data_IF_658734034368
#
_entry.id   IF_658734034368
#
_cell.length_a   1.000
_cell.length_b   1.000
_cell.length_c   1.000
_cell.angle_alpha   90.00
_cell.angle_beta   90.00
_cell.angle_gamma   90.00
#
_symmetry.space_group_name_H-M   'P 1'
#
loop_
_entity.id
_entity.type
_entity.pdbx_description
1 polymer ?
#
# COMPACT_ATOMS: atom_id res chain seq x y z
N UNK A 1 -8.72 -18.19 1.11
CA UNK A 1 -9.43 -18.97 0.05
C UNK A 1 -9.74 -17.84 -1.21
N UNK A 2 -10.55 -16.05 -0.72
CA UNK A 2 -11.02 -16.04 -1.69
C UNK A 2 -9.28 -14.73 -2.43
N UNK A 3 -8.18 -14.03 -1.56
CA UNK A 3 -6.94 -13.53 -1.81
C UNK A 3 -6.54 -14.87 -3.00
N UNK A 4 -6.13 -16.13 -2.93
CA UNK A 4 -5.58 -17.21 -3.65
C UNK A 4 -6.13 -17.32 -5.04
N UNK A 5 -7.45 -16.93 -4.89
CA UNK A 5 -8.41 -16.99 -6.02
C UNK A 5 -8.46 -15.92 -6.98
N UNK A 6 -8.37 -14.11 -5.87
CA UNK A 6 -8.11 -13.29 -6.65
C UNK A 6 -6.51 -13.37 -7.78
N UNK A 7 -5.92 -13.87 -7.07
CA UNK A 7 -4.03 -13.76 -7.64
C UNK A 7 -4.01 -14.81 -8.48
N UNK A 8 -5.50 -16.01 -8.63
CA UNK A 8 -5.26 -16.43 -9.79
C UNK A 8 -5.84 -16.25 -10.86
N UNK A 9 -7.05 -15.44 -11.08
CA UNK A 9 -7.92 -15.17 -12.12
C UNK A 9 -7.18 -13.99 -12.44
N UNK A 10 -6.75 -12.93 -11.81
CA UNK A 10 -6.26 -12.21 -12.75
C UNK A 10 -4.39 -12.33 -13.15
N UNK A 11 -4.25 -13.84 -12.96
CA UNK A 11 -2.65 -13.76 -13.21
C UNK A 11 -2.10 -13.11 -12.66
N UNK A 12 -1.70 -12.95 -11.67
CA UNK A 12 -0.90 -11.53 -11.19
C UNK A 12 0.51 -12.01 -10.53
N UNK A 13 1.14 -13.86 -10.27
CA UNK A 13 2.30 -13.61 -9.79
C UNK A 13 2.23 -15.42 -10.70
N UNK A 14 3.58 -14.92 -11.38
CA UNK A 14 4.55 -15.32 -12.97
C UNK A 14 5.42 -16.10 -11.84
N UNK A 15 5.97 -16.98 -12.70
CA UNK A 15 7.73 -17.22 -12.09
C UNK A 15 8.53 -16.42 -13.15
N UNK A 16 9.34 -16.56 -12.04
CA UNK A 16 10.60 -15.25 -12.37
C UNK A 16 10.31 -13.81 -11.75
N UNK A 17 9.21 -13.30 -11.17
CA UNK A 17 8.43 -12.38 -10.92
C UNK A 17 9.48 -11.91 -9.53
N UNK A 18 9.19 -10.73 -9.65
CA UNK A 18 10.09 -10.29 -7.94
C UNK A 18 8.52 -9.42 -7.60
N UNK A 19 8.26 -9.71 -6.40
CA UNK A 19 6.96 -9.14 -5.66
C UNK A 19 7.18 -8.07 -4.28
N UNK A 20 7.15 -7.23 -4.78
CA UNK A 20 7.08 -6.15 -3.43
C UNK A 20 6.09 -5.89 -3.07
N UNK A 21 6.01 -5.88 -1.52
CA UNK A 21 4.58 -5.05 -0.79
C UNK A 21 5.07 -3.78 -0.15
N UNK A 22 4.04 -2.74 -0.84
CA UNK A 22 4.36 -1.49 0.02
C UNK A 22 4.06 -2.05 1.59
N UNK A 23 4.87 -1.59 2.41
CA UNK A 23 4.75 -1.92 3.37
C UNK A 23 4.85 -0.55 4.59
N UNK A 24 3.57 -0.27 5.01
CA UNK A 24 3.82 1.42 5.71
C UNK A 24 3.22 0.37 7.52
N UNK A 25 3.71 -0.55 8.03
CA UNK A 25 3.53 -0.89 9.32
C UNK A 25 1.97 -0.68 9.93
N UNK A 26 1.04 -0.57 8.79
CA UNK A 26 0.08 -0.61 9.13
C UNK A 26 -0.67 -2.20 9.15
N UNK A 27 -2.22 -2.27 9.59
CA UNK A 27 -2.27 -3.22 9.49
C UNK A 27 -2.60 -4.64 7.90
N UNK A 28 -3.06 -3.63 7.44
CA UNK A 28 -3.84 -4.30 5.77
C UNK A 28 -1.99 -4.27 4.97
N UNK A 29 -0.93 -3.82 5.38
CA UNK A 29 -0.30 -3.90 4.29
C UNK A 29 0.75 -4.90 4.98
N UNK A 30 0.89 -4.89 6.51
CA UNK A 30 1.45 -6.19 7.20
C UNK A 30 0.81 -7.59 6.84
N UNK A 31 -0.63 -7.59 7.09
CA UNK A 31 -1.38 -8.76 6.48
C UNK A 31 -1.07 -9.44 5.22
N UNK A 32 -1.19 -8.14 4.05
CA UNK A 32 -0.61 -8.77 2.75
C UNK A 32 0.51 -9.22 2.69
N UNK A 33 1.61 -8.56 3.40
CA UNK A 33 3.83 -9.23 3.76
C UNK A 33 3.15 -10.54 3.71
N UNK A 34 2.65 -10.72 5.30
CA UNK A 34 2.56 -12.07 5.82
C UNK A 34 1.95 -13.03 4.89
N UNK A 35 1.00 -12.66 4.12
CA UNK A 35 -0.09 -13.57 3.36
C UNK A 35 0.63 -14.00 1.99
N UNK A 36 1.23 -13.53 1.65
CA UNK A 36 2.12 -13.27 0.41
C UNK A 36 3.29 -14.31 0.97
N UNK A 37 4.15 -13.96 1.97
CA UNK A 37 5.39 -14.61 2.48
C UNK A 37 4.67 -15.93 2.55
N UNK A 38 3.25 -16.39 3.05
CA UNK A 38 3.08 -17.84 3.38
C UNK A 38 2.57 -18.15 1.96
N UNK A 39 2.10 -17.73 1.15
CA UNK A 39 1.86 -18.26 -0.44
C UNK A 39 2.82 -18.62 -1.07
N UNK A 40 4.06 -18.22 -1.02
CA UNK A 40 5.32 -17.52 -1.96
C UNK A 40 6.60 -18.49 -1.26
N UNK A 41 6.61 -18.86 0.21
CA UNK A 41 7.41 -19.39 0.72
C UNK A 41 8.40 -20.77 0.05
N UNK A 42 7.53 -22.06 -0.40
CA UNK A 42 8.49 -22.78 -1.41
C UNK A 42 8.47 -22.67 -2.40
N UNK A 43 7.90 -21.68 -3.11
CA UNK A 43 8.08 -20.99 -4.52
C UNK A 43 9.69 -20.36 -4.43
N UNK A 44 10.81 -21.13 -5.14
CA UNK A 44 12.34 -20.30 -5.36
C UNK A 44 12.48 -19.43 -6.60
N UNK A 45 11.34 -19.98 -7.52
CA UNK A 45 11.02 -19.33 -8.39
C UNK A 45 10.71 -17.32 -8.59
N UNK A 46 9.81 -17.60 -7.29
CA UNK A 46 9.55 -15.90 -7.22
C UNK A 46 10.37 -15.29 -5.78
N UNK A 47 10.48 -13.87 -6.05
CA UNK A 47 11.05 -13.16 -5.19
C UNK A 47 9.90 -12.35 -4.41
N UNK A 48 10.24 -12.19 -3.09
CA UNK A 48 9.32 -11.31 -1.92
C UNK A 48 10.02 -10.39 -1.46
N UNK A 49 9.33 -9.41 -1.41
CA UNK A 49 10.01 -7.96 -0.43
C UNK A 49 9.47 -6.46 0.33
N UNK A 50 9.88 -6.27 1.20
CA UNK A 50 8.88 -5.32 1.68
C UNK A 50 9.71 -3.53 1.00
N UNK A 51 8.90 -2.38 0.79
CA UNK A 51 9.59 -1.61 0.53
C UNK A 51 8.72 -0.74 1.38
N UNK A 52 9.46 0.41 2.23
CA UNK A 52 8.48 1.62 2.83
C UNK A 52 8.98 2.77 2.70
N UNK A 53 8.28 3.79 2.35
CA UNK A 53 8.80 4.93 1.99
C UNK A 53 7.90 6.17 3.94
N UNK A 54 8.99 6.62 4.19
CA UNK A 54 9.14 7.43 5.17
C UNK A 54 8.63 8.94 4.46
N UNK A 55 7.49 9.53 4.66
CA UNK A 55 6.54 10.74 4.35
C UNK A 55 7.10 12.02 5.04
N UNK A 56 8.22 11.70 6.46
CA UNK A 56 8.47 12.52 7.24
C UNK A 56 7.09 12.81 8.13
N UNK A 57 6.11 12.61 8.61
CA UNK A 57 5.17 12.44 9.08
C UNK A 57 5.25 12.45 11.22
N UNK A 58 5.54 13.35 11.62
CA UNK A 58 5.83 13.33 13.07
C UNK A 58 4.97 12.58 13.68
N UNK A 59 5.18 11.45 14.61
CA UNK A 59 4.42 10.43 15.52
C UNK A 59 3.58 9.61 14.46
N UNK A 60 3.90 9.85 13.20
CA UNK A 60 2.70 8.56 12.75
C UNK A 60 3.96 7.60 10.99
N UNK A 61 3.36 6.39 11.64
CA UNK A 61 4.43 5.46 10.51
C UNK A 61 5.53 5.46 10.82
N UNK A 62 6.85 5.12 11.55
CA UNK A 62 7.95 5.40 12.18
C UNK A 62 8.15 3.62 11.16
N UNK A 63 9.20 4.35 10.25
CA UNK A 63 9.77 3.20 9.00
C UNK A 63 10.38 1.76 10.34
N UNK A 64 10.89 2.07 11.34
CA UNK A 64 11.60 1.03 12.26
C UNK A 64 10.62 -0.29 12.58
N UNK A 65 9.31 0.31 12.54
CA UNK A 65 8.25 -0.63 12.90
C UNK A 65 7.85 -1.60 11.69
N UNK A 66 7.73 -0.72 10.47
CA UNK A 66 7.60 -1.64 9.37
C UNK A 66 9.27 -2.59 9.23
N UNK A 67 9.76 -2.06 9.42
CA UNK A 67 10.95 -2.46 9.66
C UNK A 67 11.37 -4.49 10.57
N UNK A 68 10.52 -3.58 11.46
CA UNK A 68 10.69 -4.92 12.47
C UNK A 68 9.54 -5.84 11.86
N UNK A 69 8.68 -5.51 11.73
CA UNK A 69 7.40 -6.59 10.94
C UNK A 69 7.98 -7.57 9.89
N UNK A 70 9.20 -6.50 9.00
CA UNK A 70 9.36 -7.60 7.64
C UNK A 70 10.61 -8.60 8.18
N UNK A 71 11.59 -8.04 9.39
CA UNK A 71 11.84 -8.67 9.89
C UNK A 71 11.96 -9.95 11.12
N UNK A 72 10.68 -10.23 11.58
CA UNK A 72 9.77 -10.92 11.86
C UNK A 72 9.65 -11.78 10.98
N UNK A 73 9.28 -11.52 10.10
CA UNK A 73 8.62 -12.26 8.56
C UNK A 73 9.27 -13.23 8.37
N UNK A 74 10.76 -12.35 8.16
CA UNK A 74 11.94 -13.01 7.27
C UNK A 74 11.70 -12.34 5.74
N UNK A 75 11.32 -11.36 5.81
CA UNK A 75 11.32 -11.33 4.06
C UNK A 75 12.32 -9.83 3.90
N UNK A 76 13.10 -9.70 3.03
CA UNK A 76 14.06 -8.06 2.64
C UNK A 76 13.06 -7.39 2.93
N UNK A 77 13.95 -6.16 3.83
CA UNK A 77 12.99 -4.88 3.44
C UNK A 77 13.74 -3.67 3.18
N UNK A 78 13.50 -2.76 2.07
CA UNK A 78 14.14 -1.42 1.79
C UNK A 78 13.68 -0.33 2.19
N UNK A 79 13.97 0.48 2.60
CA UNK A 79 13.57 2.12 2.63
C UNK A 79 13.65 3.32 1.71
N UNK A 80 13.10 4.02 1.71
CA UNK A 80 13.43 5.43 1.01
C UNK A 80 12.62 6.64 1.81
N UNK A 81 13.16 7.59 1.92
CA UNK A 81 12.63 8.91 2.63
C UNK A 81 12.19 10.27 1.53
N UNK A 82 11.08 11.00 2.12
CA UNK A 82 10.85 12.32 1.30
C UNK A 82 12.09 13.47 1.69
N UNK A 83 12.62 12.89 2.56
CA UNK A 83 14.08 14.19 3.01
C UNK A 83 14.54 13.75 2.49
N UNK A 84 15.02 12.56 1.94
CA UNK A 84 16.87 12.01 1.08
C UNK A 84 16.28 12.68 -0.22
N UNK A 85 15.09 12.15 -1.40
CA UNK A 85 14.69 11.80 -2.30
C UNK A 85 14.45 13.50 -2.84
N UNK A 86 13.31 14.19 -2.21
CA UNK A 86 12.52 15.20 -2.67
C UNK A 86 13.41 16.94 -1.75
N UNK A 87 14.46 16.27 -0.48
CA UNK A 87 14.90 17.44 0.39
C UNK A 87 13.95 17.85 1.24
N UNK A 88 12.67 17.03 1.54
CA UNK A 88 11.62 17.82 1.84
C UNK A 88 10.57 16.99 2.85
N UNK A 89 10.28 17.04 3.77
CA UNK A 89 9.10 16.02 4.37
C UNK A 89 7.70 16.90 3.97
N UNK A 90 6.84 15.46 4.00
CA UNK A 90 5.49 16.15 3.94
C UNK A 90 4.95 16.60 5.11
N UNK A 91 5.39 16.90 6.32
CA UNK A 91 4.99 18.38 7.10
C UNK A 91 5.58 19.32 6.67
N UNK A 92 6.44 19.47 6.45
CA UNK A 92 7.11 21.10 6.06
C UNK A 92 5.98 21.27 4.57
N UNK A 93 6.21 20.39 3.84
CA UNK A 93 4.86 20.89 2.47
C UNK A 93 3.76 21.37 3.31
N UNK A 94 2.83 20.68 4.42
CA UNK A 94 1.75 21.12 4.63
C UNK A 94 1.89 22.37 5.61
N UNK A 95 3.48 22.73 6.09
CA UNK A 95 3.59 23.83 7.03
C UNK A 95 3.16 24.73 5.70
N UNK A 96 3.67 24.84 4.85
CA UNK A 96 3.74 25.81 3.44
C UNK A 96 2.60 26.18 2.81
N UNK A 97 2.01 24.81 2.54
CA UNK A 97 0.58 24.90 1.37
C UNK A 97 -0.76 24.47 2.32
N UNK A 98 -0.48 24.42 3.11
CA UNK A 98 -1.66 24.25 4.49
C UNK A 98 -2.31 22.45 4.05
N UNK A 99 -3.45 22.21 5.13
CA UNK A 99 -3.59 20.50 5.21
C UNK A 99 -4.90 20.41 3.75
N UNK A 100 -5.15 21.28 2.81
CA UNK A 100 -6.60 21.02 1.87
C UNK A 100 -5.91 19.75 0.74
N UNK A 101 -4.15 19.90 0.61
CA UNK A 101 -4.23 19.18 -0.33
C UNK A 101 -2.90 18.31 0.04
N UNK A 102 -2.54 17.98 1.21
CA UNK A 102 -1.90 17.19 1.73
C UNK A 102 -2.07 15.78 1.41
N UNK A 103 -2.93 15.07 1.35
CA UNK A 103 -3.14 13.32 0.53
C UNK A 103 -3.06 13.53 -0.87
N UNK A 104 -3.23 14.71 -1.39
CA UNK A 104 -2.57 14.95 -3.50
C UNK A 104 -1.02 14.49 -3.13
N UNK A 105 -0.21 15.49 -2.48
CA UNK A 105 0.75 15.68 -2.37
C UNK A 105 1.83 14.51 -1.73
N UNK A 106 1.53 13.91 -0.53
CA UNK A 106 1.64 12.97 -0.04
C UNK A 106 1.28 11.64 -1.43
N UNK A 107 0.42 11.59 -1.95
CA UNK A 107 -0.29 10.50 -2.94
C UNK A 107 0.89 10.54 -3.79
N UNK A 108 1.34 11.52 -5.06
CA UNK A 108 1.68 11.44 -5.82
C UNK A 108 3.42 11.49 -5.22
N UNK A 109 3.87 12.03 -4.44
CA UNK A 109 5.14 11.60 -4.30
C UNK A 109 5.47 10.62 -4.03
N UNK A 110 4.75 9.90 -2.50
CA UNK A 110 4.88 8.45 -2.27
C UNK A 110 5.00 7.46 -3.47
N UNK A 111 3.69 7.29 -4.58
CA UNK A 111 3.62 6.73 -5.79
C UNK A 111 4.82 6.40 -6.70
N UNK A 112 5.81 8.14 -6.82
CA UNK A 112 6.71 7.95 -7.54
C UNK A 112 7.93 7.27 -7.07
N UNK A 113 8.55 7.75 -5.37
CA UNK A 113 9.19 7.07 -4.68
C UNK A 113 9.38 5.27 -4.64
N UNK A 114 7.86 5.13 -4.25
CA UNK A 114 8.10 3.56 -4.35
C UNK A 114 8.07 3.25 -5.77
N UNK A 115 7.81 3.93 -6.62
CA UNK A 115 7.96 3.15 -8.16
C UNK A 115 9.51 3.03 -8.52
N UNK A 116 10.33 3.91 -7.94
CA UNK A 116 11.60 4.35 -8.44
C UNK A 116 12.57 3.39 -7.83
N UNK A 117 12.06 3.43 -6.43
CA UNK A 117 12.78 1.98 -5.31
C UNK A 117 12.31 0.82 -5.85
N UNK A 118 11.17 0.43 -6.69
CA UNK A 118 10.65 -0.50 -6.89
C UNK A 118 11.49 -1.10 -8.28
N UNK A 119 11.79 -0.25 -9.27
CA UNK A 119 12.36 -0.50 -10.46
C UNK A 119 13.75 -0.59 -9.97
N UNK A 120 14.51 0.18 -9.41
CA UNK A 120 15.99 0.10 -8.66
C UNK A 120 16.45 -1.44 -8.23
N UNK A 121 15.12 -2.19 -7.42
CA UNK A 121 15.06 -3.76 -6.90
C UNK A 121 14.52 -4.38 -7.83
N UNK A 122 14.53 -4.21 -9.11
CA UNK A 122 14.00 -5.02 -10.07
C UNK A 122 12.29 -5.48 -10.10
N UNK A 123 11.75 -5.26 -9.39
CA UNK A 123 10.52 -5.74 -8.87
C UNK A 123 9.99 -5.41 -10.14
N UNK A 124 9.03 -6.17 -10.34
CA UNK A 124 8.13 -7.03 -11.38
C UNK A 124 6.69 -6.51 -11.30
N UNK A 125 6.40 -6.41 -9.75
CA UNK A 125 4.62 -6.82 -9.71
C UNK A 125 4.69 -5.88 -8.03
N UNK A 126 4.14 -4.73 -7.42
CA UNK A 126 3.75 -4.20 -6.11
C UNK A 126 2.54 -4.15 -5.67
N UNK A 127 2.29 -5.62 -4.31
CA UNK A 127 1.42 -5.65 -4.02
C UNK A 127 1.14 -4.54 -2.76
N UNK A 128 -0.26 -3.94 -2.90
CA UNK A 128 -1.06 -2.99 -2.30
C UNK A 128 -2.15 -3.73 -1.10
N UNK A 129 -2.04 -3.62 0.19
CA UNK A 129 -3.17 -3.41 1.11
C UNK A 129 -4.32 -3.39 0.53
N UNK A 130 -4.90 -3.04 -0.37
CA UNK A 130 -6.04 -2.69 -0.19
C UNK A 130 -7.27 -3.54 -0.68
N UNK A 131 -8.75 -3.27 0.42
CA UNK A 131 -9.88 -4.52 0.56
C UNK A 131 -10.91 -4.28 -0.27
N UNK A 132 -11.70 -4.72 -0.12
CA UNK A 132 -13.11 -4.73 -0.72
C UNK A 132 -13.62 -3.24 -0.61
N UNK A 133 -13.65 -3.10 0.68
CA UNK A 133 -14.06 -1.29 1.56
C UNK A 133 -12.93 -0.21 0.78
N UNK A 134 -12.05 -0.32 0.52
CA UNK A 134 -11.17 0.67 0.12
C UNK A 134 -11.55 0.88 -1.30
N UNK A 135 -11.72 -0.56 -2.17
CA UNK A 135 -12.58 -0.34 -3.56
C UNK A 135 -13.56 0.51 -3.51
N UNK A 136 -14.88 -0.31 -2.58
CA UNK A 136 -16.14 0.60 -2.65
C UNK A 136 -15.94 1.93 -2.14
N UNK A 137 -14.77 2.27 -1.27
CA UNK A 137 -14.77 4.04 -1.02
C UNK A 137 -13.97 4.67 -2.45
N UNK A 138 -13.32 4.20 -3.33
CA UNK A 138 -12.26 4.25 -4.46
C UNK A 138 -14.00 4.58 -5.72
N UNK A 139 -14.89 3.67 -5.75
CA UNK A 139 -16.12 3.53 -6.42
C UNK A 139 -16.77 5.01 -6.34
N UNK A 140 -16.93 5.02 -5.10
CA UNK A 140 -18.31 6.09 -4.66
C UNK A 140 -17.38 7.63 -5.04
N UNK A 141 -15.95 7.65 -4.49
CA UNK A 141 -15.33 9.27 -4.49
C UNK A 141 -15.33 9.36 -6.15
N UNK A 142 -15.35 8.49 -7.37
CA UNK A 142 -15.16 8.36 -8.78
C UNK A 142 -16.75 8.80 -8.76
N UNK A 143 -17.60 8.29 -8.47
CA UNK A 143 -18.91 8.78 -8.37
C UNK A 143 -19.35 9.78 -8.28
N UNK A 144 -19.22 10.50 -7.26
CA UNK A 144 -19.17 12.13 -6.63
C UNK A 144 -18.53 12.66 -7.36
N UNK A 145 -17.60 12.45 -8.31
CA UNK A 145 -16.57 13.69 -8.62
C UNK A 145 -16.83 13.50 -10.13
N UNK A 146 -18.05 12.45 -10.54
CA UNK A 146 -18.36 12.77 -11.88
C UNK A 146 -17.52 12.32 -12.71
N UNK A 147 -16.40 11.22 -12.30
CA UNK A 147 -15.24 10.50 -13.55
C UNK A 147 -15.47 9.03 -13.85
N UNK A 148 -16.52 8.67 -15.05
CA UNK A 148 -16.82 7.88 -15.03
C UNK A 148 -15.48 6.56 -15.71
N UNK A 149 -14.93 7.60 -16.29
CA UNK A 149 -13.37 6.80 -16.97
C UNK A 149 -12.71 6.27 -15.88
N UNK A 150 -12.63 6.19 -14.35
CA UNK A 150 -11.92 5.77 -13.72
C UNK A 150 -13.07 4.57 -12.66
N UNK A 151 -14.63 4.57 -13.28
CA UNK A 151 -14.80 3.00 -12.74
C UNK A 151 -14.96 1.65 -13.52
N UNK A 152 -14.38 2.23 -14.74
CA UNK A 152 -14.45 0.84 -15.45
C UNK A 152 -12.71 0.06 -15.76
N UNK A 153 -11.96 1.02 -15.00
CA UNK A 153 -10.64 0.36 -14.98
C UNK A 153 -10.43 -0.35 -13.57
N UNK A 154 -10.50 -1.39 -13.17
CA UNK A 154 -9.93 -2.28 -12.39
C UNK A 154 -8.35 -2.21 -12.11
N UNK A 155 -7.82 -1.93 -13.01
CA UNK A 155 -5.96 -2.16 -12.80
C UNK A 155 -5.63 -1.16 -14.18
N UNK A 156 -5.01 0.16 -13.59
CA UNK A 156 -4.79 0.82 -15.07
C UNK A 156 -3.14 0.41 -14.87
N UNK A 157 -2.84 -0.19 -16.08
CA UNK A 157 -1.35 0.14 -16.18
C UNK A 157 -0.79 1.23 -16.86
N UNK A 158 0.17 2.00 -15.77
CA UNK A 158 0.54 3.27 -16.34
C UNK A 158 2.07 2.57 -16.72
N UNK A 159 2.48 3.60 -18.29
CA UNK A 159 3.87 3.31 -18.87
C UNK A 159 4.80 3.87 -17.46
N UNK A 160 6.02 2.97 -17.50
CA UNK A 160 6.85 3.33 -16.61
C UNK A 160 6.56 3.28 -15.19
N UNK A 161 5.31 2.99 -14.97
CA UNK A 161 5.17 2.53 -13.41
C UNK A 161 5.39 0.84 -13.12
N UNK A 162 5.59 0.47 -11.93
CA UNK A 162 5.50 -1.77 -12.05
C UNK A 162 4.14 -1.57 -11.98
N UNK A 163 3.70 -2.78 -12.64
CA UNK A 163 2.19 -2.82 -12.39
C UNK A 163 1.77 -3.35 -10.84
N UNK A 164 0.43 -2.83 -10.65
CA UNK A 164 0.15 -3.13 -8.73
C UNK A 164 -1.00 -4.44 -9.00
N UNK A 165 -0.82 -5.27 -7.92
CA UNK A 165 -1.62 -6.25 -7.78
C UNK A 165 -2.44 -6.10 -5.85
N UNK A 166 -3.66 -5.91 -5.97
CA UNK A 166 -4.19 -6.19 -4.99
C UNK A 166 -4.96 -7.23 -4.29
N UNK A 167 -4.24 -8.48 -3.91
CA UNK A 167 -4.54 -9.27 -3.50
C UNK A 167 -5.85 -9.27 -2.38
N UNK A 168 -6.16 -8.34 -1.76
CA UNK A 168 -7.05 -8.08 -0.73
C UNK A 168 -8.49 -7.43 -1.19
N UNK A 169 -8.36 -7.26 -2.27
CA UNK A 169 -9.35 -6.36 -3.19
C UNK A 169 -11.03 -6.93 -3.26
N UNK A 170 -10.85 -8.21 -2.85
CA UNK A 170 -12.65 -8.77 -2.65
C UNK A 170 -12.51 -9.55 -1.26
N UNK A 171 -12.04 -8.99 -0.23
CA UNK A 171 -12.32 -9.02 1.02
C UNK A 171 -12.27 -7.93 2.03
N UNK A 172 -13.43 -7.97 2.83
CA UNK A 172 -13.87 -6.88 3.72
C UNK A 172 -12.89 -6.44 5.00
N UNK A 173 -12.29 -5.30 5.14
CA UNK A 173 -11.27 -5.09 5.74
C UNK A 173 -11.56 -5.70 7.39
N UNK A 174 -12.66 -5.55 7.51
CA UNK A 174 -13.21 -6.61 8.83
C UNK A 174 -12.20 -8.12 8.70
N UNK A 175 -12.16 -8.79 7.93
CA UNK A 175 -11.69 -9.97 7.57
C UNK A 175 -9.98 -9.90 7.71
N UNK A 176 -9.66 -8.68 7.03
CA UNK A 176 -8.22 -8.59 6.93
C UNK A 176 -7.73 -8.21 8.32
N UNK A 177 -8.38 -7.09 9.62
CA UNK A 177 -8.59 -6.92 10.24
C UNK A 177 -8.12 -7.74 11.48
N UNK A 178 -8.91 -8.81 11.20
CA UNK A 178 -8.58 -10.57 12.00
C UNK A 178 -7.54 -10.96 11.65
N UNK A 179 -7.49 -11.63 10.56
CA UNK A 179 -6.75 -11.81 9.94
C UNK A 179 -5.00 -11.15 10.20
N UNK A 180 -4.87 -9.93 10.29
CA UNK A 180 -3.86 -9.19 10.72
C UNK A 180 -3.41 -9.72 12.54
N UNK A 181 -4.52 -9.99 13.26
CA UNK A 181 -4.48 -9.61 14.55
C UNK A 181 -4.17 -11.41 14.69
N UNK A 182 -4.50 -11.72 14.24
CA UNK A 182 -3.89 -13.48 14.69
C UNK A 182 -2.82 -13.70 14.17
N UNK A 183 -1.97 -13.09 12.91
CA UNK A 183 -0.56 -13.32 12.74
C UNK A 183 0.72 -12.27 12.48
N UNK A 184 0.00 -10.77 12.70
CA UNK A 184 1.12 -10.03 12.55
C UNK A 184 1.31 -9.64 13.74
N UNK A 185 2.70 -9.57 14.32
CA UNK A 185 2.56 -8.43 16.02
C UNK A 185 3.37 -6.87 15.76
N UNK A 186 3.10 -6.46 16.05
CA UNK A 186 3.45 -4.63 16.35
C UNK A 186 3.48 -3.96 14.65
N UNK A 187 1.94 -4.20 14.18
CA UNK A 187 1.27 -3.67 13.17
C UNK A 187 0.71 -2.34 13.94
N UNK A 188 0.78 -1.00 13.18
CA UNK A 188 0.07 0.60 13.90
C UNK A 188 -1.00 0.25 13.24
N UNK A 189 -2.62 0.93 14.24
CA UNK A 189 -3.84 1.48 14.27
C UNK A 189 -4.09 2.62 13.47
N UNK A 190 -2.75 3.46 14.21
CA UNK A 190 -2.96 5.00 14.53
C UNK A 190 -3.73 5.27 12.71
N UNK A 191 -4.32 6.13 12.64
CA UNK A 191 -4.79 6.75 11.32
C UNK A 191 -3.89 8.28 10.99
N UNK A 192 -3.50 8.98 9.51
CA UNK A 192 -2.69 9.29 9.26
C UNK A 192 -3.52 10.98 10.55
N UNK A 193 -2.94 11.91 10.79
CA UNK A 193 -3.41 12.87 11.01
C UNK A 193 -3.73 13.96 10.15
N UNK A 194 -3.48 13.84 8.72
CA UNK A 194 -4.12 14.35 7.64
C UNK A 194 -5.18 14.33 7.21
N UNK A 195 -5.62 13.16 7.64
CA UNK A 195 -6.78 12.52 6.36
C UNK A 195 -7.86 13.29 7.27
N UNK A 196 -8.00 13.69 8.25
CA UNK A 196 -9.49 14.33 8.70
C UNK A 196 -10.60 14.95 7.56
N UNK A 197 -9.17 16.12 6.39
CA UNK A 197 -9.75 16.91 5.36
C UNK A 197 -9.73 16.10 4.11
N UNK A 198 -9.60 15.12 4.24
CA UNK A 198 -9.94 13.97 3.13
C UNK A 198 -10.90 13.42 2.58
N UNK A 199 -11.73 14.03 1.52
CA UNK A 199 -12.82 13.07 1.27
C UNK A 199 -13.26 11.79 1.63
N UNK A 200 -12.08 10.88 1.38
CA UNK A 200 -12.49 9.66 1.60
C UNK A 200 -12.86 8.94 3.16
N UNK A 201 -12.46 10.10 3.75
CA UNK A 201 -13.20 10.25 5.81
C UNK A 201 -14.71 10.45 5.17
N UNK A 202 -15.17 11.30 4.54
CA UNK A 202 -16.38 11.27 4.65
C UNK A 202 -17.39 10.27 3.55
N UNK A 203 -16.59 9.62 2.27
CA UNK A 203 -16.99 8.33 2.21
C UNK A 203 -17.14 7.26 2.89
N UNK A 204 -15.99 7.18 3.83
CA UNK A 204 -15.63 6.05 4.58
C UNK A 204 -17.42 5.88 5.78
N UNK A 205 -17.76 6.93 6.18
CA UNK A 205 -18.42 7.46 7.07
C UNK A 205 -20.07 7.11 6.32
N UNK A 206 -20.16 7.15 5.04
CA UNK A 206 -21.55 6.77 4.07
C UNK A 206 -21.46 4.88 4.09
N UNK A 207 -20.77 4.62 3.86
CA UNK A 207 -20.57 3.18 3.67
C UNK A 207 -20.30 1.74 4.73
#
# INVERSE_FOLDING_TARGET
>A
AKAKRAIREHRWIASGDTVAVALSGGKDSSAVLYFLHRLLHERRDVRLMAITVDEGIGGYRDPARARAIAERIGVPWVTASFREEYGVTLDEIVARKGTGLSCSYCGVLRRALLNRVAREEGVTKFAYGFTLDDEAQSVLMNVLRGDPYRLTRPVREVAGFVPRIKPFMYIPEREVALYAFFHVEGFDLAGCPYAADALRGDVRGIL
#
